data_IF_532613431996
#
_entry.id   IF_532613431996
#
_cell.length_a   1.000
_cell.length_b   1.000
_cell.length_c   1.000
_cell.angle_alpha   90.00
_cell.angle_beta   90.00
_cell.angle_gamma   90.00
#
_symmetry.space_group_name_H-M   'P 1'
#
loop_
_entity.id
_entity.type
_entity.pdbx_description
1 polymer ?
#
# COMPACT_ATOMS: atom_id res chain seq x y z
N UNK A 1 -24.12 -22.23 -1.18
CA UNK A 1 -24.05 -21.50 0.31
C UNK A 1 -23.89 -19.83 -0.25
N UNK A 2 -23.54 -19.69 -1.13
CA UNK A 2 -23.49 -18.14 -1.51
C UNK A 2 -24.85 -17.00 -1.75
N UNK A 3 -26.17 -18.24 -1.58
CA UNK A 3 -27.00 -17.57 -1.23
C UNK A 3 -28.15 -17.90 -0.08
N UNK A 4 -26.78 -18.41 0.57
CA UNK A 4 -27.41 -18.28 1.95
C UNK A 4 -27.94 -19.59 2.38
N UNK A 5 -28.06 -20.78 1.16
CA UNK A 5 -28.12 -22.04 1.97
C UNK A 5 -27.46 -22.62 2.77
N UNK A 6 -28.65 -23.63 3.81
CA UNK A 6 -27.75 -23.75 5.12
C UNK A 6 -27.99 -25.39 5.12
N UNK A 7 -28.76 -25.90 4.15
CA UNK A 7 -28.78 -27.09 3.86
C UNK A 7 -27.74 -27.88 3.64
N UNK A 8 -27.80 -29.40 3.58
CA UNK A 8 -26.95 -30.62 3.16
C UNK A 8 -26.28 -30.47 1.17
N UNK A 9 -25.21 -30.57 0.98
CA UNK A 9 -24.63 -30.37 -0.39
C UNK A 9 -24.54 -31.74 -0.61
N UNK A 10 -25.13 -32.83 -0.93
CA UNK A 10 -24.56 -34.09 -1.49
C UNK A 10 -23.97 -34.40 -2.65
N UNK A 11 -22.59 -34.73 -3.21
CA UNK A 11 -22.30 -34.97 -4.83
C UNK A 11 -22.37 -36.46 -4.90
N UNK A 12 -23.63 -36.74 -5.75
CA UNK A 12 -23.57 -38.13 -6.24
C UNK A 12 -23.34 -38.32 -7.28
N UNK A 13 -23.50 -40.01 -7.95
CA UNK A 13 -22.83 -40.13 -9.08
C UNK A 13 -21.88 -41.13 -9.08
N UNK A 14 -21.22 -41.23 -9.72
CA UNK A 14 -19.50 -41.90 -9.77
C UNK A 14 -18.32 -41.07 -9.06
N UNK A 15 -18.76 -40.58 -7.96
CA UNK A 15 -17.66 -39.77 -6.74
C UNK A 15 -16.83 -41.01 -6.27
N UNK A 16 -15.44 -40.45 -6.75
CA UNK A 16 -14.18 -41.44 -6.73
C UNK A 16 -13.41 -40.65 -5.42
N UNK A 17 -12.73 -41.35 -5.10
CA UNK A 17 -11.84 -41.44 -3.66
C UNK A 17 -11.24 -39.83 -4.09
N UNK A 18 -9.99 -39.53 -5.22
CA UNK A 18 -9.54 -38.31 -6.07
C UNK A 18 -10.17 -36.84 -6.10
N UNK A 19 -11.46 -37.30 -6.12
CA UNK A 19 -12.40 -35.80 -6.30
C UNK A 19 -12.82 -35.21 -5.07
N UNK A 20 -12.85 -35.92 -3.92
CA UNK A 20 -13.57 -35.51 -2.60
C UNK A 20 -12.44 -33.94 -2.48
N UNK A 21 -11.27 -34.04 -1.99
CA UNK A 21 -10.84 -33.19 -1.92
C UNK A 21 -11.32 -31.91 -2.36
N UNK A 22 -11.40 -31.32 -4.09
CA UNK A 22 -11.91 -30.87 -4.51
C UNK A 22 -13.50 -30.48 -4.60
N UNK A 23 -13.84 -31.48 -4.53
CA UNK A 23 -15.66 -31.00 -3.81
C UNK A 23 -15.87 -30.83 -2.58
N UNK A 24 -15.17 -31.12 -1.38
CA UNK A 24 -15.59 -30.25 -0.64
C UNK A 24 -14.73 -28.90 -0.45
N UNK A 25 -13.80 -28.51 -1.27
CA UNK A 25 -13.59 -27.24 -1.47
C UNK A 25 -14.48 -26.48 -2.29
N UNK A 26 -15.45 -26.98 -2.97
CA UNK A 26 -16.56 -26.44 -4.05
C UNK A 26 -17.63 -26.23 -3.25
N UNK A 27 -17.29 -26.87 -1.63
CA UNK A 27 -18.70 -26.77 -0.91
C UNK A 27 -19.34 -27.89 -0.79
N UNK A 28 -19.48 -28.95 -0.94
CA UNK A 28 -19.91 -29.94 -1.02
C UNK A 28 -19.48 -30.63 0.48
N UNK A 29 -21.04 -31.03 1.14
CA UNK A 29 -20.85 -31.43 2.85
C UNK A 29 -20.78 -32.83 2.99
N UNK A 30 -21.17 -33.47 1.64
CA UNK A 30 -21.56 -35.04 1.97
C UNK A 30 -21.29 -35.71 0.50
N UNK A 31 -20.97 -37.15 0.42
CA UNK A 31 -20.60 -37.69 -0.20
C UNK A 31 -20.96 -38.92 -0.81
N UNK A 32 -21.91 -39.55 -1.67
CA UNK A 32 -22.13 -40.42 -2.35
C UNK A 32 -21.49 -41.26 -3.02
N UNK A 33 -20.37 -41.98 -2.68
CA UNK A 33 -19.48 -42.82 -3.30
C UNK A 33 -19.77 -43.77 -4.09
N UNK A 34 -19.07 -43.96 -5.51
CA UNK A 34 -19.32 -45.20 -6.56
C UNK A 34 -19.19 -46.70 -5.50
N UNK A 35 -20.16 -47.37 -5.91
CA UNK A 35 -20.47 -48.57 -5.48
C UNK A 35 -19.01 -49.71 -5.31
N UNK A 36 -18.66 -50.32 -4.72
CA UNK A 36 -17.94 -50.81 -3.66
C UNK A 36 -16.68 -50.51 -3.19
N UNK A 37 -16.98 -49.26 -3.30
CA UNK A 37 -15.70 -48.13 -2.81
C UNK A 37 -15.71 -47.84 -1.01
N UNK A 38 -14.66 -48.74 -0.15
CA UNK A 38 -14.32 -47.74 1.10
C UNK A 38 -14.60 -46.77 1.19
N UNK A 39 -15.57 -46.26 2.03
CA UNK A 39 -15.93 -44.89 3.04
C UNK A 39 -14.89 -44.36 3.38
N UNK A 40 -14.00 -45.41 4.58
CA UNK A 40 -12.84 -44.80 5.76
C UNK A 40 -11.78 -44.69 4.77
N UNK A 41 -11.32 -45.69 3.73
CA UNK A 41 -10.69 -45.06 2.92
C UNK A 41 -10.09 -43.71 2.21
N UNK A 42 -11.61 -43.60 1.61
CA UNK A 42 -11.96 -42.66 1.43
C UNK A 42 -11.91 -41.29 1.86
N UNK A 43 -12.06 -41.57 2.90
CA UNK A 43 -12.40 -40.24 3.86
C UNK A 43 -10.96 -39.62 4.08
N UNK A 44 -9.60 -40.18 3.61
CA UNK A 44 -8.40 -39.88 4.07
C UNK A 44 -7.88 -39.49 3.15
N UNK A 45 -8.78 -38.80 2.04
CA UNK A 45 -8.17 -37.85 0.32
C UNK A 45 -8.70 -36.42 1.17
N UNK A 46 -9.51 -36.26 2.25
CA UNK A 46 -9.31 -34.86 2.90
C UNK A 46 -8.17 -34.25 3.44
N UNK A 47 -7.20 -35.05 3.73
CA UNK A 47 -5.70 -34.87 3.73
C UNK A 47 -4.43 -35.21 2.96
N UNK A 48 -5.20 -35.47 2.30
CA UNK A 48 -3.85 -35.67 1.02
C UNK A 48 -3.12 -34.67 0.33
N UNK A 49 -3.63 -33.29 0.71
CA UNK A 49 -3.24 -31.79 0.70
C UNK A 49 -3.22 -30.96 1.96
N UNK A 50 -2.21 -30.33 2.05
CA UNK A 50 -2.23 -29.51 3.39
C UNK A 50 -2.08 -28.18 2.51
N UNK A 51 -1.68 -27.83 1.54
CA UNK A 51 -1.67 -26.77 0.62
C UNK A 51 -2.64 -26.99 -0.16
N UNK A 52 -3.67 -25.59 -0.46
CA UNK A 52 -4.19 -25.42 -1.84
C UNK A 52 -3.85 -24.20 -2.98
N UNK A 53 -3.91 -24.40 -4.35
CA UNK A 53 -3.53 -23.55 -5.24
C UNK A 53 -4.48 -22.20 -5.10
N UNK A 54 -5.72 -22.39 -5.42
CA UNK A 54 -6.42 -21.31 -5.45
C UNK A 54 -7.90 -21.32 -4.06
N UNK A 55 -8.25 -20.14 -4.03
CA UNK A 55 -8.81 -20.07 -3.22
C UNK A 55 -10.72 -20.49 -2.97
N UNK A 56 -11.58 -21.23 -1.96
CA UNK A 56 -12.33 -22.03 -2.27
C UNK A 56 -13.52 -22.10 -0.97
N UNK A 57 -14.66 -22.98 -0.99
CA UNK A 57 -15.23 -22.42 -0.28
C UNK A 57 -14.96 -22.70 1.61
N UNK A 58 -13.91 -23.48 1.73
CA UNK A 58 -13.22 -23.68 2.61
C UNK A 58 -12.38 -22.69 3.50
N UNK A 59 -12.15 -22.94 4.32
CA UNK A 59 -10.89 -21.73 5.33
C UNK A 59 -9.80 -21.91 5.08
N UNK A 60 -9.00 -22.65 4.59
CA UNK A 60 -7.49 -22.80 3.90
C UNK A 60 -7.46 -21.27 2.80
N UNK A 61 -5.99 -21.18 3.23
CA UNK A 61 -5.35 -19.96 2.81
C UNK A 61 -4.55 -20.57 1.34
N UNK A 62 -4.75 -20.02 0.25
CA UNK A 62 -3.96 -20.27 -0.67
C UNK A 62 -2.66 -20.15 -0.99
N UNK A 63 -1.71 -21.37 -1.66
CA UNK A 63 -0.39 -21.06 -1.10
C UNK A 63 0.22 -20.03 -1.98
N UNK A 64 -0.41 -19.26 -2.96
CA UNK A 64 0.12 -17.86 -3.45
C UNK A 64 -0.70 -16.91 -2.56
N UNK A 65 -1.49 -16.82 -1.73
CA UNK A 65 -1.79 -15.79 -0.35
C UNK A 65 -0.62 -16.35 0.50
N UNK A 66 -0.29 -17.26 0.82
CA UNK A 66 0.41 -17.25 2.10
C UNK A 66 2.39 -16.54 1.67
N UNK A 67 2.15 -16.52 -0.21
CA UNK A 67 4.04 -16.51 -0.18
C UNK A 67 3.47 -15.09 -0.56
N UNK A 68 2.93 -14.55 -1.28
CA UNK A 68 2.40 -12.82 -1.20
C UNK A 68 2.63 -12.06 0.32
N UNK A 69 1.68 -13.16 1.18
CA UNK A 69 1.79 -12.82 2.87
C UNK A 69 3.30 -12.78 3.36
N UNK A 70 3.89 -13.56 3.12
CA UNK A 70 5.58 -13.61 3.43
C UNK A 70 6.27 -13.05 2.78
N UNK A 71 6.31 -12.57 1.39
CA UNK A 71 7.30 -11.47 0.81
C UNK A 71 6.67 -10.24 1.00
N UNK A 72 5.26 -9.91 1.82
CA UNK A 72 4.91 -8.60 1.68
C UNK A 72 5.86 -7.89 3.40
N UNK A 73 5.97 -9.24 4.62
CA UNK A 73 5.77 -8.91 5.58
C UNK A 73 7.46 -9.07 4.99
N UNK A 74 8.34 -9.17 4.50
CA UNK A 74 10.05 -9.46 4.36
C UNK A 74 10.56 -8.07 3.74
N UNK A 75 9.23 -7.61 3.23
CA UNK A 75 9.08 -5.95 2.64
C UNK A 75 9.36 -4.77 4.08
N UNK A 76 8.20 -5.03 4.47
CA UNK A 76 7.99 -4.60 5.96
C UNK A 76 8.98 -4.25 6.63
N UNK A 77 9.68 -5.36 6.70
CA UNK A 77 10.54 -5.77 7.82
C UNK A 77 11.99 -5.06 7.35
N UNK A 78 12.43 -5.25 6.39
CA UNK A 78 13.39 -4.29 5.48
C UNK A 78 13.06 -3.09 5.30
N UNK A 79 12.06 -2.59 4.77
CA UNK A 79 12.00 -0.99 5.16
C UNK A 79 11.92 -0.59 7.16
N UNK A 80 11.64 -1.56 7.72
CA UNK A 80 11.77 -0.96 9.09
C UNK A 80 13.09 -0.94 10.08
N UNK A 81 13.72 -1.39 9.32
CA UNK A 81 15.37 -1.44 9.34
C UNK A 81 15.84 -0.33 8.85
N UNK A 82 15.68 -0.35 7.45
CA UNK A 82 16.00 0.79 6.84
C UNK A 82 15.67 2.43 7.62
N UNK A 83 14.42 2.43 7.89
CA UNK A 83 13.81 3.80 8.21
C UNK A 83 14.63 4.00 9.63
N UNK A 84 14.53 2.92 10.63
CA UNK A 84 15.75 2.74 12.13
C UNK A 84 17.32 3.23 11.20
N UNK A 85 17.69 2.44 10.41
CA UNK A 85 19.02 2.93 10.36
C UNK A 85 19.46 4.60 9.71
N UNK A 86 18.24 5.36 8.88
CA UNK A 86 18.40 6.29 8.35
C UNK A 86 17.95 6.87 9.89
N UNK A 87 17.22 6.75 10.55
CA UNK A 87 16.88 7.92 11.81
C UNK A 87 18.41 7.82 13.06
N UNK A 88 18.67 6.78 13.18
CA UNK A 88 19.64 6.71 13.70
C UNK A 88 20.88 7.82 13.42
N UNK A 89 21.69 7.45 12.15
CA UNK A 89 22.62 8.35 11.13
C UNK A 89 22.08 9.64 11.02
N UNK A 90 20.92 10.13 11.17
CA UNK A 90 20.11 11.30 10.28
C UNK A 90 18.96 12.17 11.81
N UNK A 91 19.93 12.42 12.52
CA UNK A 91 18.47 12.66 13.36
C UNK A 91 17.91 13.63 13.65
N UNK A 92 17.58 14.14 12.24
CA UNK A 92 16.86 15.07 11.54
C UNK A 92 16.61 15.04 10.40
N UNK A 93 16.47 14.22 9.70
CA UNK A 93 16.21 13.56 8.53
C UNK A 93 14.25 13.92 8.88
N UNK A 94 14.03 13.86 7.58
CA UNK A 94 12.53 14.53 7.09
C UNK A 94 11.91 13.81 6.20
N UNK A 95 10.77 13.16 6.37
CA UNK A 95 9.98 12.45 4.91
C UNK A 95 8.95 13.56 4.38
N UNK A 96 9.17 13.69 3.30
CA UNK A 96 8.16 14.00 2.19
C UNK A 96 7.01 13.16 1.88
N UNK A 97 5.95 13.43 2.58
CA UNK A 97 4.71 12.98 2.10
C UNK A 97 3.93 13.72 1.36
N UNK A 98 3.12 13.24 -0.21
CA UNK A 98 2.49 13.30 -0.92
C UNK A 98 0.99 12.86 -0.37
N UNK A 99 0.61 11.83 0.65
CA UNK A 99 -0.34 11.34 1.09
C UNK A 99 -1.23 10.37 0.31
N UNK A 100 -0.26 10.22 -0.77
CA UNK A 100 -0.82 9.25 -1.67
C UNK A 100 -0.25 7.65 -0.53
N UNK A 101 -1.06 6.48 -1.56
CA UNK A 101 -1.09 4.87 -0.46
C UNK A 101 0.33 5.04 -0.84
N UNK A 102 1.57 4.81 -0.98
CA UNK A 102 2.68 4.65 -0.64
C UNK A 102 3.36 5.22 0.47
N UNK A 103 3.28 6.37 0.29
CA UNK A 103 3.65 6.63 1.82
C UNK A 103 3.08 7.06 2.39
N UNK A 104 1.87 7.14 2.81
CA UNK A 104 1.12 6.31 3.72
C UNK A 104 1.22 4.87 4.35
N UNK A 105 1.71 3.89 3.61
CA UNK A 105 2.68 3.03 4.16
C UNK A 105 3.91 3.54 5.01
N UNK A 106 5.02 4.55 4.57
CA UNK A 106 5.79 4.63 5.08
C UNK A 106 5.77 5.85 6.46
N UNK A 107 4.34 6.52 6.41
CA UNK A 107 4.07 6.75 7.85
C UNK A 107 3.43 6.30 8.53
N UNK A 108 2.92 5.12 8.23
CA UNK A 108 2.37 4.13 8.94
C UNK A 108 3.62 3.49 10.02
N UNK A 109 4.75 3.03 8.89
CA UNK A 109 6.01 2.57 9.70
C UNK A 109 6.43 3.41 10.69
N UNK A 110 6.60 4.63 10.34
CA UNK A 110 7.61 5.56 11.06
C UNK A 110 6.59 5.73 12.39
N UNK A 111 5.28 6.06 12.23
CA UNK A 111 4.66 6.32 13.49
C UNK A 111 4.61 5.12 14.48
N UNK A 112 4.43 3.82 13.95
CA UNK A 112 4.74 2.64 14.84
C UNK A 112 5.28 2.37 15.55
N UNK A 113 6.68 2.60 14.52
CA UNK A 113 7.84 2.24 15.35
C UNK A 113 8.86 3.36 15.96
N UNK A 114 7.52 4.70 16.37
CA UNK A 114 7.96 6.16 17.03
C UNK A 114 9.19 6.56 16.60
N UNK A 115 9.98 6.59 15.37
CA UNK A 115 11.51 6.87 14.98
C UNK A 115 11.10 8.76 14.81
N UNK A 116 12.08 9.01 15.49
CA UNK A 116 12.19 10.81 15.26
C UNK A 116 12.25 10.68 14.00
N UNK A 117 11.23 10.73 13.16
CA UNK A 117 11.71 11.19 11.14
C UNK A 117 10.46 12.40 11.55
N UNK A 118 10.34 13.24 10.76
CA UNK A 118 9.70 14.40 10.39
C UNK A 118 9.21 14.24 9.22
N UNK A 119 7.33 14.29 9.74
CA UNK A 119 7.23 14.14 8.79
C UNK A 119 6.53 15.22 7.44
N UNK A 120 6.47 15.97 6.61
CA UNK A 120 6.12 16.75 6.11
C UNK A 120 5.18 16.68 4.55
N UNK A 121 4.49 17.79 4.41
CA UNK A 121 3.62 17.55 3.11
C UNK A 121 3.64 19.31 2.67
N UNK A 122 3.30 18.96 0.84
CA UNK A 122 3.49 20.07 -0.26
C UNK A 122 1.93 20.30 0.01
N UNK A 123 1.64 21.28 0.77
CA UNK A 123 0.22 21.90 0.09
C UNK A 123 0.15 22.83 -1.37
N UNK A 124 0.25 22.66 -2.43
CA UNK A 124 0.55 23.86 -3.76
C UNK A 124 -0.63 24.42 -2.91
N UNK A 125 -1.81 24.38 -2.81
CA UNK A 125 -3.13 25.41 -2.84
C UNK A 125 -4.09 24.96 -4.25
N UNK A 126 -3.71 23.89 -4.84
CA UNK A 126 -4.18 22.66 -5.49
C UNK A 126 -4.64 21.47 -5.77
N UNK A 127 -4.19 20.97 -4.03
CA UNK A 127 -4.65 19.61 -3.62
C UNK A 127 -6.55 19.31 -3.54
N UNK A 128 -6.54 18.21 -3.61
CA UNK A 128 -7.82 17.86 -3.31
C UNK A 128 -8.20 18.19 -2.08
N UNK A 129 -9.91 18.43 -1.28
CA UNK A 129 -10.17 17.98 -0.17
C UNK A 129 -9.66 17.04 1.04
N UNK A 130 -10.38 15.95 -0.08
CA UNK A 130 -9.98 14.47 0.54
C UNK A 130 -8.24 14.72 0.68
N UNK A 131 -7.85 14.90 0.07
CA UNK A 131 -5.92 15.19 -0.06
C UNK A 131 -5.65 15.58 1.55
N UNK A 132 -5.90 16.74 1.69
CA UNK A 132 -6.09 17.79 2.90
C UNK A 132 -6.43 17.01 4.43
N UNK A 133 -7.51 16.45 3.63
CA UNK A 133 -8.82 15.47 4.95
C UNK A 133 -7.40 14.39 5.82
N UNK A 134 -6.78 13.86 4.91
CA UNK A 134 -5.61 12.91 5.14
C UNK A 134 -4.96 13.44 6.70
N UNK A 135 -4.47 14.80 6.52
CA UNK A 135 -3.60 14.76 7.17
C UNK A 135 -4.34 14.92 8.88
N UNK A 136 -5.63 15.12 8.84
CA UNK A 136 -6.18 15.03 10.41
C UNK A 136 -6.50 13.67 10.69
N UNK A 137 -6.91 13.10 9.61
CA UNK A 137 -6.92 11.04 9.86
C UNK A 137 -5.97 10.85 10.56
N UNK A 138 -4.32 11.26 9.86
CA UNK A 138 -3.42 10.57 10.35
C UNK A 138 -3.09 11.34 11.59
N UNK A 139 -3.26 12.61 12.05
CA UNK A 139 -3.13 12.71 13.24
C UNK A 139 -4.12 12.11 14.05
N UNK A 140 -5.23 11.85 13.84
CA UNK A 140 -6.16 11.04 14.59
C UNK A 140 -5.99 10.12 15.04
N UNK A 141 -5.59 9.13 14.24
CA UNK A 141 -4.98 7.32 13.83
C UNK A 141 -3.82 7.49 14.93
N UNK A 142 -2.56 8.02 14.51
CA UNK A 142 -1.08 8.09 14.64
C UNK A 142 -0.67 8.90 16.23
N UNK A 143 -1.44 9.67 16.01
CA UNK A 143 -0.73 10.99 17.11
C UNK A 143 -0.33 11.40 16.55
N UNK A 144 0.27 11.64 15.69
CA UNK A 144 1.46 12.60 14.89
C UNK A 144 0.88 13.70 13.95
N UNK A 145 1.69 14.98 13.96
CA UNK A 145 1.84 16.04 13.06
C UNK A 145 2.36 15.88 12.10
N UNK A 146 1.77 15.78 11.06
CA UNK A 146 2.38 16.41 9.74
C UNK A 146 2.48 17.68 9.41
N UNK A 147 3.81 18.53 8.79
CA UNK A 147 3.68 20.10 8.94
C UNK A 147 3.84 19.77 7.10
N UNK A 148 2.76 21.00 7.36
CA UNK A 148 2.08 21.52 6.30
C UNK A 148 3.15 22.45 5.24
N UNK A 149 3.95 22.55 4.45
CA UNK A 149 4.30 23.66 4.14
C UNK A 149 3.65 24.10 2.24
N UNK A 150 3.39 25.13 2.83
CA UNK A 150 3.24 26.08 1.83
C UNK A 150 3.87 27.05 1.08
N UNK A 151 3.56 27.49 -0.37
CA UNK A 151 4.05 28.42 -1.05
C UNK A 151 3.77 29.84 -0.39
N UNK A 152 4.77 30.65 -0.79
CA UNK A 152 4.56 32.62 -0.47
C UNK A 152 3.17 32.79 -1.00
N UNK A 153 2.55 33.41 0.07
CA UNK A 153 1.11 33.88 -0.77
C UNK A 153 1.17 35.04 -1.93
N UNK A 154 2.20 35.88 -1.65
CA UNK A 154 2.44 37.22 -2.66
C UNK A 154 3.06 36.41 -3.91
N UNK A 155 3.83 35.37 -3.87
CA UNK A 155 4.39 34.99 -5.22
C UNK A 155 3.73 34.51 -6.34
N UNK A 156 2.23 33.46 -5.62
CA UNK A 156 1.49 32.78 -5.72
C UNK A 156 0.60 34.41 -6.28
N UNK A 157 0.55 35.62 -5.79
CA UNK A 157 -0.64 36.52 -6.58
C UNK A 157 0.14 37.26 -7.57
N UNK A 158 1.40 37.32 -7.62
CA UNK A 158 2.03 37.97 -8.25
C UNK A 158 2.37 37.33 -9.49
N UNK A 159 2.69 35.90 -9.75
CA UNK A 159 2.52 34.84 -10.41
C UNK A 159 1.08 34.68 -11.55
N UNK A 160 -0.12 35.06 -10.66
CA UNK A 160 -1.18 35.03 -11.33
C UNK A 160 -1.71 36.70 -12.09
N UNK A 161 -1.25 37.60 -10.96
CA UNK A 161 -1.68 38.83 -11.74
C UNK A 161 -0.83 39.24 -13.27
N UNK A 162 0.32 38.57 -13.24
CA UNK A 162 1.06 38.62 -14.20
C UNK A 162 1.15 37.45 -15.48
N UNK A 163 0.47 36.28 -14.99
CA UNK A 163 0.19 35.27 -16.16
C UNK A 163 -1.27 34.58 -15.91
N UNK A 164 -1.93 34.98 -15.27
CA UNK A 164 -3.25 34.51 -14.79
C UNK A 164 -3.19 32.87 -14.03
N UNK A 165 -4.02 32.14 -13.73
CA UNK A 165 -4.73 31.35 -12.57
C UNK A 165 -3.80 29.84 -13.45
N UNK A 166 -4.45 29.96 -14.79
CA UNK A 166 -4.07 28.65 -15.45
C UNK A 166 -3.22 28.66 -16.77
N UNK A 167 -2.68 29.71 -16.24
CA UNK A 167 -0.73 29.99 -17.57
C UNK A 167 -0.30 28.77 -17.78
N UNK A 168 -0.25 27.84 -16.49
CA UNK A 168 1.12 26.48 -16.49
C UNK A 168 0.37 25.63 -18.03
N UNK A 169 -0.54 25.87 -18.46
CA UNK A 169 -1.47 25.23 -19.38
C UNK A 169 -0.92 25.58 -21.30
N UNK A 170 -0.24 26.88 -20.40
CA UNK A 170 0.07 27.85 -21.71
C UNK A 170 1.51 27.38 -22.21
N UNK A 171 2.34 27.31 -21.42
CA UNK A 171 4.00 27.17 -21.83
C UNK A 171 4.86 26.05 -20.98
N UNK A 172 5.64 25.40 -21.00
CA UNK A 172 6.56 24.59 -19.99
C UNK A 172 7.03 25.55 -19.58
N UNK A 173 7.47 26.76 -19.88
CA UNK A 173 8.13 27.65 -18.93
C UNK A 173 7.31 28.00 -17.77
N UNK A 174 6.02 29.06 -18.03
CA UNK A 174 5.11 28.87 -17.31
C UNK A 174 4.34 27.82 -16.45
N UNK A 175 4.12 26.57 -16.29
CA UNK A 175 4.47 25.66 -15.58
C UNK A 175 5.72 25.46 -14.46
N UNK A 176 7.08 25.13 -15.30
CA UNK A 176 8.21 25.14 -14.17
C UNK A 176 7.87 26.63 -13.63
N UNK A 177 7.67 27.93 -14.03
CA UNK A 177 7.79 29.01 -12.95
C UNK A 177 6.35 28.64 -11.90
N UNK A 178 5.45 28.20 -12.05
CA UNK A 178 4.25 27.63 -11.66
C UNK A 178 4.58 26.62 -10.28
N UNK A 179 5.15 25.64 -11.17
CA UNK A 179 5.94 24.48 -9.97
C UNK A 179 6.75 25.10 -9.45
N UNK A 180 7.96 25.65 -9.46
CA UNK A 180 8.96 26.37 -8.68
C UNK A 180 8.03 27.12 -7.41
N UNK A 181 7.15 28.04 -7.82
CA UNK A 181 6.23 28.43 -6.73
C UNK A 181 5.69 27.76 -5.41
N UNK A 182 5.49 27.16 -6.20
CA UNK A 182 4.07 25.69 -5.49
C UNK A 182 4.96 24.79 -4.76
N UNK A 183 6.26 24.16 -5.00
CA UNK A 183 6.29 22.85 -4.73
C UNK A 183 7.73 23.11 -4.60
N UNK A 184 8.91 23.60 -5.38
CA UNK A 184 9.82 23.27 -5.39
C UNK A 184 10.86 24.45 -4.35
N UNK A 185 10.15 25.61 -4.33
CA UNK A 185 10.47 26.71 -3.18
C UNK A 185 10.03 26.15 -1.51
N UNK A 186 8.85 25.36 -1.59
CA UNK A 186 8.63 25.14 -0.36
C UNK A 186 9.16 23.66 -0.16
N UNK A 187 9.47 22.89 -0.90
CA UNK A 187 10.10 21.40 -0.43
C UNK A 187 11.60 22.16 -0.25
N UNK A 188 12.21 23.14 -0.54
CA UNK A 188 13.69 23.45 -0.09
C UNK A 188 13.75 24.11 0.90
N UNK A 189 12.82 25.00 1.49
CA UNK A 189 12.58 25.49 2.78
C UNK A 189 12.36 24.23 3.88
N UNK A 190 11.21 23.50 3.30
CA UNK A 190 11.23 22.48 3.77
C UNK A 190 12.06 21.50 4.49
N UNK A 191 13.05 21.29 3.43
CA UNK A 191 14.80 20.45 3.73
C UNK A 191 15.99 21.13 3.64
N UNK A 192 15.78 22.54 3.93
CA UNK A 192 16.80 23.47 4.92
C UNK A 192 17.33 22.85 6.27
N UNK A 193 18.57 23.03 5.68
CA UNK A 193 19.53 22.50 7.07
C UNK A 193 19.40 20.76 7.82
N UNK A 194 18.49 20.32 6.65
CA UNK A 194 18.32 18.58 6.73
C UNK A 194 19.46 17.89 5.92
N UNK A 195 19.91 16.69 7.20
CA UNK A 195 21.02 16.23 6.32
C UNK A 195 20.65 14.53 6.09
N UNK A 196 18.85 14.05 5.62
CA UNK A 196 18.51 13.07 5.12
C UNK A 196 16.98 13.79 4.78
N UNK A 197 17.14 12.91 3.41
CA UNK A 197 15.10 13.55 3.01
C UNK A 197 14.97 11.93 2.29
N UNK A 198 13.85 11.68 2.66
CA UNK A 198 12.86 10.18 2.70
C UNK A 198 12.07 10.73 1.77
N UNK A 199 11.56 9.73 0.75
CA UNK A 199 10.50 10.19 -0.18
C UNK A 199 9.86 8.46 -0.67
N UNK A 200 8.78 8.66 -0.49
CA UNK A 200 8.00 7.33 -0.87
C UNK A 200 7.82 6.71 -2.34
N UNK A 201 9.47 7.18 -3.21
CA UNK A 201 9.22 6.95 -4.62
C UNK A 201 9.06 5.50 -4.99
N UNK A 202 8.82 5.10 -5.62
CA UNK A 202 8.99 3.86 -6.16
C UNK A 202 9.83 3.30 -7.41
N UNK A 203 10.38 2.47 -7.92
CA UNK A 203 11.16 2.29 -9.21
C UNK A 203 9.79 1.73 -10.36
N UNK A 204 9.09 0.97 -10.14
CA UNK A 204 7.97 1.21 -10.92
C UNK A 204 6.60 2.12 -11.29
N UNK A 205 7.26 3.01 -10.66
CA UNK A 205 6.28 4.24 -11.38
C UNK A 205 6.27 4.90 -12.70
N UNK A 206 7.32 5.12 -12.70
CA UNK A 206 7.66 5.39 -14.13
C UNK A 206 9.04 4.72 -14.89
N UNK A 207 9.28 4.55 -16.04
CA UNK A 207 10.41 3.69 -16.77
C UNK A 207 11.88 4.77 -16.68
N UNK A 208 11.63 6.00 -16.17
CA UNK A 208 12.72 7.49 -15.73
C UNK A 208 13.28 6.18 -14.21
N UNK A 209 12.56 5.94 -13.49
CA UNK A 209 12.98 5.33 -12.34
C UNK A 209 13.40 4.24 -11.46
N UNK A 210 13.74 3.39 -13.01
CA UNK A 210 13.99 2.06 -12.63
C UNK A 210 15.40 1.68 -12.27
N UNK A 211 16.07 2.71 -12.07
CA UNK A 211 17.10 2.90 -11.75
C UNK A 211 17.35 3.34 -10.49
N UNK A 212 16.72 3.78 -9.66
CA UNK A 212 16.37 4.44 -8.66
C UNK A 212 17.48 3.76 -7.63
N UNK A 213 18.60 4.32 -6.22
CA UNK A 213 19.20 3.64 -5.88
C UNK A 213 18.02 3.37 -4.36
N UNK A 214 18.37 2.63 -3.22
CA UNK A 214 17.53 3.23 -1.88
C UNK A 214 18.13 4.04 -1.39
N UNK A 215 19.44 4.61 -1.32
CA UNK A 215 19.78 5.56 -0.69
C UNK A 215 20.90 6.28 -1.67
N UNK A 216 21.27 7.43 -2.04
CA UNK A 216 21.83 8.42 -2.47
C UNK A 216 23.00 9.40 -1.58
#
# INVERSE_FOLDING_TARGET
RRYGWTGELRAVGEVLRDQLFYLARAGFDAFALAPGRDAEAAARAFEDFSIAYQDASDSRTPALADRMAAAREAKIVRTRKLLARIAAAHPDAAFASSLSAEDMVLTDLIARTGLPIRIFTLDTGRLHAETLGMIGETKTRYGIEIEVMRPVAAEIEAHVAAHGAHAFYESLELRKACCFIRKVEPLNRALAGRSAWLTGQRRDQAVTRGALPEEE
#
